data_IF_576322154480
#
_entry.id   IF_576322154480
#
_cell.length_a   1.000
_cell.length_b   1.000
_cell.length_c   1.000
_cell.angle_alpha   90.00
_cell.angle_beta   90.00
_cell.angle_gamma   90.00
#
_symmetry.space_group_name_H-M   'P 1'
#
loop_
_entity.id
_entity.type
_entity.pdbx_description
1 polymer ?
#
# COMPACT_ATOMS: atom_id res chain seq x y z
N UNK A 1 -10.13 -7.71 -1.67
CA UNK A 1 -10.67 -6.34 -1.96
C UNK A 1 -12.02 -7.22 -2.01
N UNK A 2 -12.25 -7.90 -2.45
CA UNK A 2 -13.70 -8.70 -2.35
C UNK A 2 -14.39 -8.77 -1.42
N UNK A 3 -13.72 -8.79 0.04
CA UNK A 3 -14.32 -8.58 1.79
C UNK A 3 -14.74 -6.86 2.21
N UNK A 4 -14.16 -5.66 0.72
CA UNK A 4 -14.24 -4.90 0.85
C UNK A 4 -15.79 -3.97 -0.48
N UNK A 5 -15.99 -5.17 -0.84
CA UNK A 5 -17.33 -5.01 -1.61
C UNK A 5 -17.25 -4.34 -2.97
N UNK A 6 -15.67 -4.63 -3.29
CA UNK A 6 -15.20 -3.86 -4.42
C UNK A 6 -16.24 -5.32 -5.74
N UNK A 7 -16.46 -4.30 -6.97
CA UNK A 7 -16.30 -4.87 -8.33
C UNK A 7 -15.67 -6.06 -8.24
N UNK A 8 -15.95 -7.52 -8.83
CA UNK A 8 -14.76 -8.20 -9.51
C UNK A 8 -14.07 -8.05 -10.50
N UNK A 9 -14.88 -7.25 -11.64
CA UNK A 9 -13.91 -6.48 -12.84
C UNK A 9 -13.00 -5.72 -12.28
N UNK A 10 -13.08 -4.41 -11.26
CA UNK A 10 -11.90 -4.14 -10.77
C UNK A 10 -11.06 -4.91 -10.02
N UNK A 11 -11.27 -5.69 -9.50
CA UNK A 11 -10.63 -6.62 -8.41
C UNK A 11 -9.53 -7.38 -9.82
N UNK A 12 -10.57 -7.84 -11.06
CA UNK A 12 -9.39 -8.59 -12.19
C UNK A 12 -8.77 -7.44 -13.52
N UNK A 13 -9.40 -6.13 -13.57
CA UNK A 13 -8.28 -5.54 -13.86
C UNK A 13 -6.75 -5.07 -12.66
N UNK A 14 -6.97 -5.02 -11.15
CA UNK A 14 -5.38 -4.41 -11.06
C UNK A 14 -4.96 -6.17 -10.75
N UNK A 15 -5.85 -7.06 -10.59
CA UNK A 15 -4.78 -7.91 -10.66
C UNK A 15 -4.04 -8.35 -11.85
N UNK A 16 -4.11 -7.80 -12.94
CA UNK A 16 -3.62 -7.85 -14.53
C UNK A 16 -2.50 -6.51 -14.64
N UNK A 17 -2.98 -5.32 -13.96
CA UNK A 17 -2.24 -4.66 -14.03
C UNK A 17 -1.00 -4.57 -13.45
N UNK A 18 -0.66 -5.32 -12.49
CA UNK A 18 0.40 -4.88 -11.24
C UNK A 18 1.24 -6.48 -11.12
N UNK A 19 1.02 -7.94 -12.28
CA UNK A 19 1.62 -8.87 -12.16
C UNK A 19 3.22 -8.77 -13.08
N UNK A 20 4.39 -9.42 -12.68
CA UNK A 20 5.30 -9.34 -13.93
C UNK A 20 6.27 -8.06 -14.02
N UNK A 21 5.44 -6.93 -13.82
CA UNK A 21 6.57 -5.72 -13.97
C UNK A 21 7.72 -5.92 -13.73
N UNK A 22 8.45 -5.22 -14.73
CA UNK A 22 10.29 -5.09 -15.01
C UNK A 22 10.52 -3.70 -15.05
N UNK A 23 11.79 -3.88 -14.37
CA UNK A 23 12.29 -2.43 -14.37
C UNK A 23 14.32 -2.37 -14.92
N UNK A 24 14.43 -1.66 -15.25
CA UNK A 24 16.04 -1.22 -15.71
C UNK A 24 16.20 0.01 -14.77
N UNK A 25 17.55 0.47 -14.01
CA UNK A 25 18.16 1.23 -13.78
C UNK A 25 18.97 1.71 -14.76
N UNK A 26 19.02 3.85 -14.50
CA UNK A 26 19.97 3.96 -15.41
C UNK A 26 20.89 4.99 -14.07
N UNK A 27 22.31 4.19 -14.29
CA UNK A 27 23.36 4.55 -13.35
C UNK A 27 24.46 5.55 -14.51
N UNK A 28 24.53 6.70 -13.77
CA UNK A 28 25.62 7.43 -14.31
C UNK A 28 24.99 7.96 -15.90
N UNK A 29 24.05 7.18 -16.37
CA UNK A 29 23.90 7.73 -17.63
C UNK A 29 23.80 6.33 -18.42
N UNK A 30 24.46 5.16 -18.36
CA UNK A 30 24.20 3.82 -18.45
C UNK A 30 23.02 3.06 -17.95
N UNK A 31 22.13 1.94 -18.94
CA UNK A 31 20.80 1.24 -18.34
C UNK A 31 21.78 -0.22 -17.94
N UNK A 32 21.27 -0.35 -16.91
CA UNK A 32 21.63 -1.51 -16.54
C UNK A 32 20.67 -2.52 -16.68
N UNK A 33 20.72 -3.75 -16.50
CA UNK A 33 19.50 -5.29 -17.11
C UNK A 33 18.59 -5.04 -16.57
N UNK A 34 17.50 -5.35 -17.10
CA UNK A 34 16.40 -5.72 -16.88
C UNK A 34 15.65 -6.29 -15.37
N UNK A 35 15.24 -6.18 -14.29
CA UNK A 35 15.22 -7.28 -13.74
C UNK A 35 13.49 -7.39 -13.70
N UNK A 36 13.29 -8.62 -12.79
CA UNK A 36 11.63 -8.47 -12.28
C UNK A 36 11.30 -7.84 -10.55
N UNK A 37 10.56 -7.17 -10.59
CA UNK A 37 10.33 -6.53 -9.61
C UNK A 37 9.14 -7.06 -8.81
N UNK A 38 9.81 -7.45 -7.28
CA UNK A 38 9.07 -8.81 -6.46
C UNK A 38 8.11 -7.91 -5.68
N UNK A 39 8.65 -6.65 -5.62
CA UNK A 39 7.31 -5.55 -4.32
C UNK A 39 7.72 -4.37 -4.80
N UNK A 40 6.83 -3.37 -4.38
CA UNK A 40 6.45 -2.26 -5.31
C UNK A 40 5.64 -2.08 -6.16
N UNK A 41 5.12 -0.60 -6.45
CA UNK A 41 4.54 -0.07 -7.14
C UNK A 41 5.04 1.00 -7.85
N UNK A 42 4.53 0.84 -9.24
CA UNK A 42 4.88 1.89 -10.45
C UNK A 42 4.59 3.70 -9.37
N UNK A 43 5.75 4.26 -9.77
CA UNK A 43 5.61 5.28 -8.91
C UNK A 43 4.95 6.16 -9.55
N UNK A 44 4.09 7.46 -9.11
CA UNK A 44 3.17 8.20 -10.34
C UNK A 44 2.02 7.39 -11.09
N UNK A 45 2.10 6.11 -10.99
CA UNK A 45 0.92 5.67 -10.98
C UNK A 45 -0.60 5.96 -10.66
N UNK A 46 -1.92 7.22 -10.65
CA UNK A 46 -2.59 7.08 -9.70
C UNK A 46 -3.18 6.01 -9.10
N UNK A 47 -3.87 4.80 -10.35
CA UNK A 47 -4.61 3.89 -9.26
C UNK A 47 -3.85 3.28 -8.05
N UNK A 48 -2.33 3.59 -7.97
CA UNK A 48 -1.47 3.11 -6.70
C UNK A 48 -2.15 3.54 -5.21
N UNK A 49 -2.21 5.26 -5.44
CA UNK A 49 -2.95 5.59 -4.70
C UNK A 49 -4.20 5.09 -4.01
N UNK A 50 -5.33 5.07 -4.84
CA UNK A 50 -6.29 4.04 -4.58
C UNK A 50 -6.31 3.01 -3.63
N UNK A 51 -5.18 1.89 -4.03
CA UNK A 51 -4.90 0.69 -3.88
C UNK A 51 -4.62 0.84 -2.06
N UNK A 52 -3.70 2.09 -1.60
CA UNK A 52 -3.13 2.44 -0.78
C UNK A 52 -4.22 2.44 -0.09
N UNK A 53 -5.21 3.59 -0.14
CA UNK A 53 -6.34 3.42 0.81
C UNK A 53 -7.35 2.29 1.05
N UNK A 54 -7.41 1.65 -0.19
CA UNK A 54 -8.02 0.05 0.09
C UNK A 54 -7.57 -0.37 1.08
N UNK A 55 -6.15 -0.82 1.48
CA UNK A 55 -5.31 -1.74 2.83
C UNK A 55 -5.89 -1.09 3.35
N UNK A 56 -5.52 0.83 3.72
CA UNK A 56 -5.38 1.50 4.75
C UNK A 56 -6.45 1.30 5.52
N UNK A 57 -7.51 1.42 5.07
CA UNK A 57 -8.89 1.49 5.74
C UNK A 57 -9.12 -0.35 6.09
N UNK A 58 -8.82 -1.36 5.86
CA UNK A 58 -8.62 -2.69 5.90
C UNK A 58 -7.92 -2.95 7.17
N UNK A 59 -6.72 -2.37 7.20
CA UNK A 59 -5.56 -2.09 8.40
C UNK A 59 -5.99 -1.46 9.52
N UNK A 60 -7.19 -0.20 9.66
CA UNK A 60 -7.32 0.57 10.30
C UNK A 60 -8.54 -0.23 10.98
N UNK A 61 -9.64 -0.52 10.47
CA UNK A 61 -10.50 -1.70 11.14
C UNK A 61 -9.76 -2.56 11.79
N UNK A 62 -9.01 -3.54 11.56
CA UNK A 62 -8.09 -4.53 12.58
C UNK A 62 -7.42 -3.53 13.58
N UNK A 63 -7.04 -2.37 13.22
CA UNK A 63 -6.66 -1.77 14.57
C UNK A 63 -7.55 -1.25 15.93
N UNK A 64 -8.96 -1.06 15.34
CA UNK A 64 -10.11 -0.64 15.86
C UNK A 64 -10.81 -1.73 16.87
N UNK A 65 -10.76 -3.16 16.00
CA UNK A 65 -10.97 -4.55 16.86
C UNK A 65 -9.53 -4.76 17.91
N UNK A 66 -8.50 -4.08 17.35
CA UNK A 66 -7.56 -4.80 18.51
C UNK A 66 -7.71 -3.78 19.54
N UNK A 67 -7.96 -1.96 19.32
CA UNK A 67 -7.85 -1.38 20.41
C UNK A 67 -9.20 -1.56 21.25
N UNK A 68 -10.85 -1.84 20.68
CA UNK A 68 -11.79 -2.04 21.42
C UNK A 68 -11.61 -3.47 22.49
N UNK A 69 -10.86 -4.67 22.00
CA UNK A 69 -10.39 -6.08 22.38
C UNK A 69 -9.25 -5.58 23.83
N UNK A 70 -8.61 -4.79 23.79
CA UNK A 70 -8.02 -3.95 24.81
C UNK A 70 -6.06 -4.52 24.26
N UNK A 71 -5.92 -5.21 22.97
CA UNK A 71 -4.69 -5.68 22.53
C UNK A 71 -3.90 -4.88 22.08
N UNK A 72 -4.73 -3.49 21.57
CA UNK A 72 -3.42 -2.09 21.08
C UNK A 72 -3.59 -0.96 22.57
N UNK A 73 -2.90 -0.05 22.26
CA UNK A 73 -3.07 0.97 23.59
C UNK A 73 -2.51 1.69 22.44
N UNK A 74 -2.87 3.19 21.70
CA UNK A 74 -2.39 4.26 21.54
C UNK A 74 -1.09 4.67 22.61
N UNK A 75 0.01 5.59 21.74
CA UNK A 75 0.96 6.11 22.33
C UNK A 75 0.39 6.91 23.00
N UNK A 76 0.63 7.50 24.44
CA UNK A 76 -0.01 9.16 25.24
C UNK A 76 1.78 9.58 24.33
N UNK A 77 1.71 10.62 23.69
CA UNK A 77 2.30 11.84 23.54
C UNK A 77 2.28 13.14 24.83
N UNK A 78 3.35 12.89 25.89
CA UNK A 78 3.12 14.09 26.68
C UNK A 78 2.82 15.52 26.48
N UNK A 79 1.59 15.66 26.77
CA UNK A 79 1.16 17.51 26.56
C UNK A 79 2.83 18.05 26.13
N UNK A 80 2.60 18.54 24.82
CA UNK A 80 4.35 19.50 24.60
C UNK A 80 3.98 20.60 25.38
N UNK A 81 4.75 20.81 26.35
CA UNK A 81 5.07 22.35 27.09
C UNK A 81 6.27 23.11 25.80
N UNK A 82 5.55 23.14 24.87
CA UNK A 82 6.63 23.69 23.24
C UNK A 82 6.15 25.55 24.05
N UNK A 83 6.72 26.27 24.94
CA UNK A 83 6.79 27.38 25.55
C UNK A 83 5.38 28.34 25.50
#
# INVERSE_FOLDING_TARGET
>A
MEALGLPTECIALTQLLFPNATANVKVNGALASTFTIARGVHQGCPLVSHLFLIVAKAFNSVIKLSVTAGRIKGIRLPEGDWY
#
